data_IF_442888056521
#
_entry.id   IF_442888056521
#
_cell.length_a   1.000
_cell.length_b   1.000
_cell.length_c   1.000
_cell.angle_alpha   90.00
_cell.angle_beta   90.00
_cell.angle_gamma   90.00
#
_symmetry.space_group_name_H-M   'P 1'
#
loop_
_entity.id
_entity.type
_entity.pdbx_description
1 polymer ?
#
# COMPACT_ATOMS: atom_id res chain seq x y z
N UNK A 1 41.07 -8.38 -60.34
CA UNK A 1 39.34 -8.70 -60.11
C UNK A 1 39.46 -8.31 -58.29
N UNK A 2 38.42 -8.27 -58.58
CA UNK A 2 37.51 -7.93 -57.33
C UNK A 2 38.01 -8.14 -55.93
N UNK A 3 37.86 -8.21 -54.48
CA UNK A 3 36.50 -7.40 -53.85
C UNK A 3 36.71 -7.07 -52.68
N UNK A 4 36.11 -5.47 -52.45
CA UNK A 4 35.97 -4.45 -51.56
C UNK A 4 34.88 -5.39 -50.51
N UNK A 5 35.28 -5.72 -49.29
CA UNK A 5 33.93 -6.06 -47.96
C UNK A 5 34.61 -5.52 -46.46
N UNK A 6 33.58 -4.52 -46.65
CA UNK A 6 33.83 -2.99 -45.43
C UNK A 6 33.40 -4.30 -44.16
N UNK A 7 34.05 -3.53 -43.03
CA UNK A 7 33.79 -4.46 -41.73
C UNK A 7 32.42 -3.62 -41.17
N UNK A 8 31.79 -4.68 -40.69
CA UNK A 8 30.30 -4.92 -40.57
C UNK A 8 30.32 -4.81 -38.99
N UNK A 9 30.68 -3.41 -38.57
CA UNK A 9 30.45 -3.26 -37.15
C UNK A 9 29.01 -3.34 -36.61
N UNK A 10 28.75 -4.46 -35.87
CA UNK A 10 27.33 -4.23 -35.31
C UNK A 10 27.24 -4.54 -33.86
N UNK A 11 27.26 -3.50 -33.15
CA UNK A 11 27.00 -3.14 -31.53
C UNK A 11 25.66 -3.62 -31.05
N UNK A 12 26.50 -4.86 -30.20
CA UNK A 12 25.55 -5.50 -28.85
C UNK A 12 25.12 -4.78 -28.06
N UNK A 13 24.05 -3.96 -28.20
CA UNK A 13 23.33 -2.92 -27.35
C UNK A 13 22.93 -3.81 -26.36
N UNK A 14 23.27 -3.46 -25.02
CA UNK A 14 23.04 -3.60 -23.27
C UNK A 14 21.77 -3.04 -23.41
N UNK A 15 20.81 -4.22 -23.24
CA UNK A 15 19.61 -3.60 -22.94
C UNK A 15 19.62 -3.87 -21.25
N UNK A 16 20.06 -2.94 -20.81
CA UNK A 16 19.42 -3.09 -19.20
C UNK A 16 18.07 -3.01 -18.99
N UNK A 17 16.87 -4.42 -19.12
CA UNK A 17 15.89 -3.99 -18.25
C UNK A 17 15.73 -4.03 -16.73
N UNK A 18 15.75 -2.62 -17.20
CA UNK A 18 15.54 -2.36 -15.06
C UNK A 18 13.62 -2.68 -14.90
N UNK A 19 14.02 -4.09 -14.22
CA UNK A 19 13.00 -4.71 -13.45
C UNK A 19 12.06 -4.00 -12.69
N UNK A 20 11.16 -2.37 -13.39
CA UNK A 20 10.44 -2.02 -11.93
C UNK A 20 9.53 -2.87 -11.31
N UNK A 21 9.64 -3.71 -10.14
CA UNK A 21 9.10 -4.39 -9.18
C UNK A 21 7.58 -3.46 -8.81
N UNK A 22 6.54 -3.92 -9.53
CA UNK A 22 5.31 -3.53 -9.12
C UNK A 22 5.13 -2.97 -7.94
N UNK A 23 5.08 -1.33 -7.52
CA UNK A 23 4.74 -1.24 -6.23
C UNK A 23 3.00 -1.74 -6.13
N UNK A 24 2.86 -2.88 -5.48
CA UNK A 24 1.63 -3.37 -5.48
C UNK A 24 0.80 -2.82 -4.10
N UNK A 25 -0.09 -1.54 -4.86
CA UNK A 25 -0.82 -1.16 -3.75
C UNK A 25 -2.24 -2.16 -2.95
N UNK A 26 -1.96 -2.78 -2.27
CA UNK A 26 -2.32 -3.47 -1.39
C UNK A 26 -3.81 -3.42 -1.01
N UNK A 27 -4.91 -4.34 -1.24
CA UNK A 27 -6.21 -3.84 -0.54
C UNK A 27 -5.78 -4.40 0.74
N UNK A 28 -5.53 -4.00 1.87
CA UNK A 28 -5.56 -4.35 3.17
C UNK A 28 -6.73 -5.00 4.02
N UNK A 29 -8.07 -4.48 3.58
CA UNK A 29 -9.13 -4.74 4.66
C UNK A 29 -9.39 -5.59 3.31
N UNK A 30 -9.93 -6.97 3.54
CA UNK A 30 -10.60 -8.14 3.14
C UNK A 30 -12.06 -7.85 2.63
N UNK A 31 -12.82 -7.82 1.64
CA UNK A 31 -13.94 -7.76 1.07
C UNK A 31 -14.89 -8.63 1.92
N UNK A 32 -16.10 -8.49 2.61
CA UNK A 32 -16.61 -9.02 3.61
C UNK A 32 -18.30 -9.10 2.96
N UNK A 33 -18.19 -9.53 1.80
CA UNK A 33 -19.24 -9.80 1.18
C UNK A 33 -20.06 -8.87 0.85
N UNK A 34 -21.19 -8.58 0.86
CA UNK A 34 -21.85 -7.23 0.84
C UNK A 34 -21.78 -6.18 2.04
N UNK A 35 -20.67 -6.60 2.99
CA UNK A 35 -21.06 -5.37 4.10
C UNK A 35 -19.65 -4.47 3.59
N UNK A 36 -19.89 -3.05 3.73
CA UNK A 36 -18.96 -2.42 3.08
C UNK A 36 -18.41 -1.96 4.18
N UNK A 37 -17.00 -1.47 4.15
CA UNK A 37 -16.04 -1.07 4.91
C UNK A 37 -16.11 0.67 5.27
N UNK A 38 -16.50 0.22 6.87
CA UNK A 38 -16.75 2.18 7.45
C UNK A 38 -15.94 2.99 7.75
N UNK A 39 -14.86 2.11 8.20
CA UNK A 39 -13.79 2.93 9.25
C UNK A 39 -12.66 2.30 9.31
N UNK A 40 -11.97 2.42 9.65
CA UNK A 40 -9.99 1.47 10.10
C UNK A 40 -9.77 2.25 11.35
N UNK A 41 -8.92 1.66 12.42
CA UNK A 41 -8.17 2.25 12.90
C UNK A 41 -6.66 1.21 12.63
N UNK A 42 -5.52 2.74 12.56
CA UNK A 42 -4.24 2.13 12.33
C UNK A 42 -3.40 1.78 13.91
N UNK A 43 -2.46 1.14 13.61
CA UNK A 43 -2.16 0.71 15.21
C UNK A 43 -0.53 0.71 15.02
N UNK A 44 0.23 1.38 15.76
CA UNK A 44 1.93 0.87 16.06
C UNK A 44 2.08 -0.40 16.89
N UNK A 45 2.13 -1.26 16.03
CA UNK A 45 2.16 -2.70 17.06
C UNK A 45 0.70 -3.26 17.02
N UNK A 46 0.37 -4.28 18.22
CA UNK A 46 -1.06 -5.02 18.35
C UNK A 46 -2.18 -3.80 18.44
N UNK A 47 -3.57 -4.84 18.11
CA UNK A 47 -4.58 -3.64 18.26
C UNK A 47 -4.91 -3.64 19.60
N UNK A 48 -4.48 -5.27 20.77
CA UNK A 48 -4.38 -5.13 21.95
C UNK A 48 -4.10 -4.08 22.93
N UNK A 49 -2.35 -3.52 21.72
CA UNK A 49 -1.79 -2.41 23.00
C UNK A 49 -2.29 -1.34 22.98
N UNK A 50 -3.29 -0.85 22.32
CA UNK A 50 -4.41 0.12 22.07
C UNK A 50 -3.29 1.15 21.35
N UNK A 51 -2.25 1.47 20.68
CA UNK A 51 -1.25 2.37 20.28
C UNK A 51 -1.99 2.32 18.96
N UNK A 52 -2.95 3.16 18.66
CA UNK A 52 -3.84 4.09 17.41
C UNK A 52 -3.01 5.10 17.11
N UNK A 53 -2.96 5.31 15.85
CA UNK A 53 -2.28 6.28 15.10
C UNK A 53 -3.24 7.23 14.45
N UNK A 54 -3.15 8.20 14.65
CA UNK A 54 -3.84 9.54 13.86
C UNK A 54 -3.66 9.85 12.64
N UNK A 55 -4.26 10.12 11.62
CA UNK A 55 -3.63 10.60 10.30
C UNK A 55 -3.44 11.72 10.51
N UNK A 56 -2.01 11.44 9.73
CA UNK A 56 -1.33 12.78 9.43
C UNK A 56 -2.21 14.13 8.70
N UNK A 57 -2.29 13.72 7.95
CA UNK A 57 -3.61 14.69 7.05
C UNK A 57 -5.04 13.81 7.18
N UNK A 58 -6.10 14.43 7.40
CA UNK A 58 -7.48 14.49 7.84
C UNK A 58 -8.53 15.64 7.58
N UNK A 59 -8.92 15.32 6.26
CA UNK A 59 -10.23 15.78 6.05
C UNK A 59 -11.70 14.96 5.82
N UNK A 60 -12.74 15.36 5.85
CA UNK A 60 -14.19 14.68 6.04
C UNK A 60 -14.00 13.48 5.00
N UNK A 61 -13.77 13.65 3.55
CA UNK A 61 -13.99 11.99 2.81
C UNK A 61 -12.15 11.65 2.35
N UNK A 62 -11.31 12.44 3.04
CA UNK A 62 -10.13 11.74 2.63
C UNK A 62 -8.93 12.06 3.84
N UNK A 63 -7.67 11.45 3.52
CA UNK A 63 -6.54 11.53 4.11
C UNK A 63 -5.67 10.65 4.46
N UNK A 64 -4.06 10.60 4.81
CA UNK A 64 -3.44 9.51 5.11
C UNK A 64 -2.30 9.44 6.33
N UNK A 65 -2.13 8.57 6.42
CA UNK A 65 -0.91 7.98 7.62
C UNK A 65 0.34 7.92 7.00
N UNK A 66 1.50 8.24 7.28
CA UNK A 66 3.09 8.50 7.04
C UNK A 66 3.59 6.90 8.42
N UNK A 67 3.48 5.56 7.73
CA UNK A 67 3.87 4.75 8.72
C UNK A 67 5.55 4.42 8.17
N UNK A 68 6.66 4.90 7.56
CA UNK A 68 8.05 4.65 7.29
C UNK A 68 8.59 4.56 8.76
N UNK A 69 8.08 5.24 9.68
CA UNK A 69 8.59 5.44 11.32
C UNK A 69 8.59 4.98 12.22
N UNK A 70 7.32 4.00 11.99
CA UNK A 70 6.84 2.80 13.02
C UNK A 70 8.05 1.85 12.57
N UNK A 71 8.20 1.36 11.19
CA UNK A 71 8.93 0.65 10.71
C UNK A 71 11.00 0.87 11.02
N UNK A 72 10.91 2.02 10.97
CA UNK A 72 12.52 2.39 11.08
C UNK A 72 12.41 2.12 12.87
N UNK A 73 11.90 2.06 13.33
CA UNK A 73 11.80 1.90 14.90
C UNK A 73 11.57 0.44 15.28
N UNK A 74 11.86 -0.50 13.97
CA UNK A 74 11.74 -1.68 14.36
C UNK A 74 10.64 -2.39 14.64
N UNK A 75 8.81 -1.96 14.62
CA UNK A 75 7.96 -2.58 14.72
C UNK A 75 7.25 -2.55 13.93
N UNK A 76 5.77 -2.62 13.82
CA UNK A 76 4.98 -2.61 12.78
C UNK A 76 3.86 -2.35 12.78
N UNK A 77 3.08 -2.00 11.39
CA UNK A 77 1.31 -1.91 11.87
C UNK A 77 0.49 -2.45 11.59
N UNK A 78 -0.45 -2.86 11.92
CA UNK A 78 -1.61 -3.68 12.20
C UNK A 78 -3.11 -2.47 11.56
N UNK A 79 -4.09 -3.25 10.80
CA UNK A 79 -5.18 -2.46 10.58
C UNK A 79 -6.01 -3.23 11.10
N UNK A 80 -7.17 -2.37 12.07
CA UNK A 80 -8.69 -2.99 12.05
C UNK A 80 -9.36 -2.46 11.45
N UNK A 81 -9.96 -3.34 10.53
CA UNK A 81 -11.08 -2.94 9.74
C UNK A 81 -12.28 -3.29 10.28
N UNK A 82 -13.14 -1.91 10.13
CA UNK A 82 -14.56 -1.65 10.77
C UNK A 82 -15.87 -1.71 9.84
N UNK A 83 -16.60 -2.74 9.37
CA UNK A 83 -17.63 -2.63 8.26
C UNK A 83 -19.33 -2.92 9.26
N UNK A 84 -19.67 -2.68 8.11
CA UNK A 84 -21.41 -1.88 8.14
C UNK A 84 -22.16 -2.38 8.84
N UNK A 85 -21.95 -4.35 9.47
CA UNK A 85 -22.73 -4.86 9.71
C UNK A 85 -22.04 -5.62 11.39
N UNK A 86 -20.74 -4.36 11.59
CA UNK A 86 -21.04 -4.38 12.63
C UNK A 86 -19.11 -5.62 13.02
N UNK A 87 -19.15 -6.45 12.06
CA UNK A 87 -17.73 -7.25 12.10
C UNK A 87 -16.06 -6.22 11.76
N UNK A 88 -15.24 -6.73 12.72
CA UNK A 88 -14.28 -6.06 12.71
C UNK A 88 -12.83 -7.14 12.17
N UNK A 89 -12.11 -6.92 11.57
CA UNK A 89 -10.82 -8.03 11.21
C UNK A 89 -9.91 -7.01 11.45
N UNK A 90 -8.93 -7.80 11.95
CA UNK A 90 -7.53 -6.87 12.20
C UNK A 90 -6.41 -7.40 11.02
N UNK A 91 -5.39 -6.67 10.51
CA UNK A 91 -4.89 -7.36 9.49
C UNK A 91 -3.39 -6.75 9.76
N UNK A 92 -2.38 -7.61 10.00
CA UNK A 92 -1.33 -6.78 10.01
C UNK A 92 -0.53 -6.59 8.86
N UNK A 93 0.14 -5.45 8.21
CA UNK A 93 0.78 -5.09 6.88
C UNK A 93 1.53 -6.35 6.45
N UNK A 94 1.59 -6.96 5.85
CA UNK A 94 2.70 -8.04 5.50
C UNK A 94 3.95 -7.76 4.86
N UNK A 95 4.39 -6.43 4.40
CA UNK A 95 5.30 -5.69 4.12
C UNK A 95 5.13 -4.43 4.50
N UNK A 96 6.61 -3.50 4.54
CA UNK A 96 6.72 -2.22 4.94
C UNK A 96 5.79 -1.42 4.23
N UNK A 97 4.99 -0.23 4.33
CA UNK A 97 4.71 0.57 3.40
C UNK A 97 4.73 1.89 4.28
N UNK A 98 5.16 2.87 2.89
CA UNK A 98 5.48 3.93 3.65
C UNK A 98 4.56 4.58 3.76
N UNK A 99 3.56 4.16 3.28
CA UNK A 99 1.67 5.30 4.03
C UNK A 99 0.87 4.79 3.19
N UNK A 100 -0.23 5.33 4.12
CA UNK A 100 -1.46 4.41 3.40
C UNK A 100 -2.74 5.62 3.38
N UNK A 101 -3.49 5.83 2.18
CA UNK A 101 -4.50 6.47 2.28
C UNK A 101 -6.25 6.42 2.36
N UNK A 102 -6.47 6.99 2.79
CA UNK A 102 -8.17 6.28 2.81
C UNK A 102 -9.14 7.24 1.68
N UNK A 103 -10.19 7.09 1.33
CA UNK A 103 -11.09 7.74 0.64
C UNK A 103 -12.33 7.40 0.85
N UNK A 104 -13.52 8.46 0.95
CA UNK A 104 -14.52 7.88 1.45
C UNK A 104 -15.68 8.21 0.05
N UNK A 105 -16.33 7.68 -0.21
CA UNK A 105 -17.14 7.72 -1.03
C UNK A 105 -18.71 8.48 -0.90
N UNK A 106 -19.12 8.97 -2.04
CA UNK A 106 -20.93 9.05 -1.43
C UNK A 106 -22.02 8.88 -0.51
N UNK A 107 -21.43 7.10 -0.74
CA UNK A 107 -22.31 6.17 -0.06
C UNK A 107 -21.48 5.77 1.49
N UNK A 108 -20.41 6.75 1.80
CA UNK A 108 -20.01 6.26 2.70
C UNK A 108 -19.18 4.95 3.02
N UNK A 109 -18.99 4.38 1.81
CA UNK A 109 -17.69 3.48 1.78
C UNK A 109 -16.31 3.78 1.50
N UNK A 110 -15.61 3.44 2.81
CA UNK A 110 -14.10 3.63 3.01
C UNK A 110 -13.51 2.70 1.62
N UNK A 111 -12.49 3.16 1.62
CA UNK A 111 -11.37 2.50 0.30
C UNK A 111 -10.05 2.49 1.56
N UNK A 112 -8.97 1.73 1.55
CA UNK A 112 -7.48 2.12 2.13
C UNK A 112 -6.89 1.68 1.23
N UNK A 113 -5.51 2.27 1.00
CA UNK A 113 -4.56 1.94 -0.26
C UNK A 113 -3.35 2.08 0.54
N UNK A 114 -2.60 1.00 0.55
CA UNK A 114 -0.98 1.11 1.38
C UNK A 114 -0.09 0.58 0.43
N UNK A 115 1.08 1.78 0.35
CA UNK A 115 2.47 1.63 -0.48
C UNK A 115 3.59 2.37 -0.08
#
# INVERSE_FOLDING_TARGET
MLSNRLPLCFLLACLCACSASPIHAVDVCPAQGKSTLRSVDVFDGSPEEMATLVPDEAHERSGYWQLGYVYDAGRFVSIRCKYADGSTVDEKLAHKVGRCDYKIDARKTLSLRCQ
#
